data_IF_110121970723
#
_entry.id   IF_110121970723
#
_cell.length_a   1.000
_cell.length_b   1.000
_cell.length_c   1.000
_cell.angle_alpha   90.00
_cell.angle_beta   90.00
_cell.angle_gamma   90.00
#
_symmetry.space_group_name_H-M   'P 1'
#
loop_
_entity.id
_entity.type
_entity.pdbx_description
1 polymer ?
#
# COMPACT_ATOMS: atom_id res chain seq x y z
N UNK A 1 2.61 -11.62 -23.48
CA UNK A 1 3.40 -12.24 -23.04
C UNK A 1 4.91 -11.85 -23.49
N UNK A 2 5.42 -11.25 -24.92
CA UNK A 2 6.83 -11.13 -25.37
C UNK A 2 7.08 -9.75 -24.50
N UNK A 3 5.95 -8.62 -25.09
CA UNK A 3 6.08 -7.35 -24.75
C UNK A 3 6.04 -6.73 -23.44
N UNK A 4 5.30 -7.78 -22.37
CA UNK A 4 4.89 -7.59 -21.38
C UNK A 4 6.38 -7.64 -20.25
N UNK A 5 6.45 -8.66 -20.41
CA UNK A 5 7.90 -9.69 -19.73
C UNK A 5 7.71 -9.77 -18.69
N UNK A 6 8.55 -9.60 -17.83
CA UNK A 6 10.16 -9.16 -17.83
C UNK A 6 10.76 -10.35 -18.75
N UNK A 7 12.41 -9.57 -19.07
CA UNK A 7 13.10 -10.28 -19.79
C UNK A 7 13.17 -11.97 -19.42
N UNK A 8 13.83 -11.71 -17.51
CA UNK A 8 13.67 -13.35 -16.67
C UNK A 8 12.82 -13.94 -17.20
N UNK A 9 11.61 -13.39 -17.19
CA UNK A 9 10.18 -14.35 -16.91
C UNK A 9 10.51 -15.08 -18.38
N UNK A 10 10.33 -13.75 -19.23
CA UNK A 10 10.24 -14.21 -20.61
C UNK A 10 11.17 -15.39 -20.91
N UNK A 11 12.44 -15.69 -20.54
CA UNK A 11 13.57 -16.57 -20.73
C UNK A 11 12.86 -17.96 -19.92
N UNK A 12 12.53 -17.68 -18.75
CA UNK A 12 11.60 -18.73 -18.36
C UNK A 12 10.92 -19.52 -19.07
N UNK A 13 10.17 -19.01 -19.42
CA UNK A 13 9.34 -19.22 -20.42
C UNK A 13 9.38 -19.68 -21.74
N UNK A 14 10.57 -19.64 -22.52
CA UNK A 14 11.15 -20.49 -23.50
C UNK A 14 11.60 -21.32 -23.18
N UNK A 15 12.40 -21.79 -22.25
CA UNK A 15 13.06 -22.69 -21.47
C UNK A 15 11.62 -23.70 -21.17
N UNK A 16 10.80 -23.55 -21.01
CA UNK A 16 9.66 -24.64 -20.71
C UNK A 16 9.07 -24.66 -21.86
N UNK A 17 8.68 -24.04 -23.13
CA UNK A 17 8.43 -24.55 -24.39
C UNK A 17 9.72 -25.45 -25.06
N UNK A 18 11.28 -25.04 -25.06
CA UNK A 18 12.19 -25.81 -25.53
C UNK A 18 12.12 -27.13 -25.02
N UNK A 19 11.81 -27.09 -23.43
CA UNK A 19 11.93 -28.76 -23.30
C UNK A 19 10.43 -29.69 -23.54
N UNK A 20 9.56 -28.84 -24.57
CA UNK A 20 8.21 -29.43 -24.53
C UNK A 20 8.74 -29.70 -26.52
N UNK A 21 9.47 -29.39 -26.64
CA UNK A 21 9.73 -29.49 -28.01
C UNK A 21 8.60 -28.28 -29.16
N UNK A 22 8.85 -26.97 -28.55
CA UNK A 22 7.95 -26.06 -28.41
C UNK A 22 8.99 -25.01 -28.98
N UNK A 23 8.86 -23.86 -30.00
CA UNK A 23 9.24 -22.32 -29.59
C UNK A 23 8.20 -21.41 -29.57
N UNK A 24 8.58 -20.43 -28.35
CA UNK A 24 8.02 -19.26 -28.06
C UNK A 24 8.78 -18.29 -28.80
N UNK A 25 8.44 -17.04 -29.70
CA UNK A 25 8.54 -16.03 -29.61
C UNK A 25 7.35 -14.79 -29.78
N UNK A 26 7.69 -13.48 -30.45
CA UNK A 26 6.62 -12.52 -30.12
C UNK A 26 5.25 -12.91 -30.76
N UNK A 27 5.42 -13.64 -32.16
CA UNK A 27 4.54 -14.12 -33.01
C UNK A 27 3.47 -15.48 -32.51
N UNK A 28 4.10 -16.23 -31.50
CA UNK A 28 3.05 -16.83 -30.94
C UNK A 28 4.12 -18.21 -30.48
N UNK A 29 3.38 -19.63 -30.06
CA UNK A 29 4.25 -20.85 -29.91
C UNK A 29 4.19 -21.61 -31.32
N UNK A 30 4.86 -22.33 -32.13
CA UNK A 30 5.83 -23.51 -32.76
C UNK A 30 5.80 -24.27 -32.13
N UNK A 31 5.97 -25.03 -33.25
CA UNK A 31 5.99 -26.87 -33.22
C UNK A 31 7.50 -26.83 -34.08
N UNK A 32 8.71 -27.53 -33.21
CA UNK A 32 9.73 -27.32 -33.61
C UNK A 32 10.13 -27.89 -35.26
N UNK A 33 9.70 -29.59 -34.94
CA UNK A 33 10.02 -30.29 -36.11
C UNK A 33 8.73 -29.53 -37.17
N UNK A 34 7.88 -29.37 -37.08
CA UNK A 34 6.41 -29.08 -38.03
C UNK A 34 6.89 -27.40 -38.39
N UNK A 35 7.22 -26.67 -37.83
CA UNK A 35 7.00 -25.35 -37.80
C UNK A 35 6.15 -24.17 -37.93
N UNK A 36 4.96 -25.13 -37.77
CA UNK A 36 3.46 -24.72 -37.62
C UNK A 36 3.67 -24.00 -35.99
N UNK A 37 2.63 -23.02 -36.49
CA UNK A 37 1.69 -22.25 -35.21
C UNK A 37 0.67 -23.38 -34.48
N UNK A 38 1.11 -22.93 -33.22
CA UNK A 38 0.01 -24.26 -32.12
C UNK A 38 -0.74 -23.28 -31.33
N UNK A 39 -0.40 -22.07 -30.60
CA UNK A 39 -0.90 -21.45 -30.03
C UNK A 39 -0.53 -20.03 -30.03
N UNK A 40 -1.31 -19.29 -29.88
CA UNK A 40 -1.08 -17.49 -29.72
C UNK A 40 -2.15 -16.91 -30.14
N UNK A 41 -3.65 -16.87 -29.80
CA UNK A 41 -4.54 -16.08 -30.42
C UNK A 41 -5.16 -15.63 -28.71
N UNK A 42 -4.61 -15.98 -27.62
CA UNK A 42 -4.82 -14.97 -26.43
C UNK A 42 -3.35 -15.55 -25.44
N UNK A 43 -2.93 -15.04 -24.59
CA UNK A 43 -1.67 -15.05 -23.60
C UNK A 43 -2.52 -16.53 -23.14
N UNK A 44 -3.55 -16.91 -22.60
CA UNK A 44 -3.68 -17.94 -21.54
C UNK A 44 -3.34 -19.31 -22.60
N UNK A 45 -4.02 -19.42 -23.78
CA UNK A 45 -3.29 -20.40 -24.61
C UNK A 45 -1.60 -21.11 -24.68
N UNK A 46 -0.64 -19.74 -24.18
CA UNK A 46 0.54 -20.40 -24.06
C UNK A 46 0.79 -20.53 -22.58
N UNK A 47 0.54 -20.18 -22.05
CA UNK A 47 0.02 -20.94 -20.46
C UNK A 47 -0.03 -21.91 -20.60
N UNK A 48 -1.33 -22.59 -20.95
CA UNK A 48 -2.42 -23.65 -20.99
C UNK A 48 -1.25 -24.69 -21.90
N UNK A 49 -0.69 -24.31 -22.87
CA UNK A 49 0.16 -25.31 -23.36
C UNK A 49 1.68 -25.66 -22.74
N UNK A 50 1.75 -24.47 -21.82
CA UNK A 50 3.25 -25.01 -21.31
C UNK A 50 2.67 -25.67 -20.00
N UNK A 51 1.22 -25.73 -20.08
CA UNK A 51 1.06 -27.11 -18.62
C UNK A 51 1.15 -26.12 -17.29
N UNK A 52 0.83 -24.52 -17.36
CA UNK A 52 1.23 -23.52 -16.41
C UNK A 52 0.14 -23.03 -16.16
N UNK A 53 -0.26 -22.43 -14.79
CA UNK A 53 -1.41 -21.25 -14.18
C UNK A 53 -1.13 -20.32 -15.03
N UNK A 54 -2.06 -19.41 -15.84
CA UNK A 54 -1.79 -17.83 -16.33
C UNK A 54 -1.13 -17.43 -15.23
N UNK A 55 -0.27 -16.16 -15.16
CA UNK A 55 0.50 -15.31 -13.92
C UNK A 55 0.45 -13.95 -14.44
N UNK A 56 -0.26 -13.18 -13.35
CA UNK A 56 -0.78 -11.72 -13.81
C UNK A 56 0.41 -10.62 -14.18
N UNK A 57 0.51 -9.99 -14.99
CA UNK A 57 1.42 -9.46 -15.98
C UNK A 57 2.55 -8.57 -14.70
N UNK A 58 1.87 -8.57 -13.33
CA UNK A 58 2.50 -7.60 -12.39
C UNK A 58 3.54 -9.01 -11.46
N UNK A 59 3.58 -10.00 -11.36
CA UNK A 59 4.01 -10.97 -10.93
C UNK A 59 4.93 -11.53 -12.16
N UNK A 60 5.25 -11.17 -12.95
CA UNK A 60 6.21 -11.62 -13.71
C UNK A 60 7.88 -11.47 -14.21
N UNK A 61 8.14 -11.40 -12.61
CA UNK A 61 9.53 -10.85 -12.22
C UNK A 61 10.77 -12.12 -12.21
N UNK A 62 9.76 -13.32 -12.62
CA UNK A 62 11.15 -14.33 -12.42
C UNK A 62 11.62 -14.37 -11.00
N UNK A 63 10.60 -14.72 -9.77
CA UNK A 63 10.81 -14.14 -8.55
C UNK A 63 10.13 -15.41 -7.74
N UNK A 64 9.65 -16.66 -8.63
CA UNK A 64 8.74 -17.86 -8.30
C UNK A 64 7.64 -18.15 -8.47
N UNK A 65 7.03 -16.96 -9.43
CA UNK A 65 5.72 -17.00 -9.77
C UNK A 65 5.53 -18.45 -11.38
N UNK A 66 6.67 -18.45 -11.67
CA UNK A 66 6.32 -20.03 -12.17
C UNK A 66 6.53 -20.88 -11.82
N UNK A 67 7.83 -21.40 -10.57
CA UNK A 67 7.10 -22.39 -9.79
C UNK A 67 6.03 -22.26 -8.90
N UNK A 68 5.20 -21.56 -9.08
CA UNK A 68 3.92 -21.38 -8.39
C UNK A 68 2.85 -21.74 -9.52
N UNK A 69 2.73 -21.06 -10.48
CA UNK A 69 2.43 -21.76 -11.68
C UNK A 69 1.90 -22.74 -12.43
N UNK A 70 3.68 -23.44 -12.18
CA UNK A 70 3.26 -24.80 -12.31
C UNK A 70 2.89 -25.65 -11.06
N UNK A 71 2.73 -25.42 -10.14
CA UNK A 71 1.80 -25.74 -8.80
C UNK A 71 0.49 -25.85 -8.88
N UNK A 72 -0.04 -24.44 -9.81
CA UNK A 72 -1.14 -24.25 -10.00
C UNK A 72 -1.88 -23.32 -8.69
N UNK A 73 -0.80 -22.65 -8.39
CA UNK A 73 -1.09 -21.58 -6.99
C UNK A 73 -0.91 -20.22 -6.96
N UNK A 74 -0.95 -20.00 -8.05
CA UNK A 74 -1.02 -18.44 -8.27
C UNK A 74 -2.28 -17.76 -7.47
N UNK A 75 -1.99 -16.86 -6.50
CA UNK A 75 -3.12 -16.45 -5.47
C UNK A 75 -3.73 -15.39 -6.50
N UNK A 76 -5.19 -15.37 -6.24
CA UNK A 76 -5.44 -13.73 -6.98
C UNK A 76 -5.03 -12.73 -5.92
N UNK A 77 -4.44 -12.23 -6.52
CA UNK A 77 -3.98 -11.05 -6.06
C UNK A 77 -4.88 -9.80 -6.28
N UNK A 78 -4.92 -8.61 -5.26
CA UNK A 78 -5.89 -7.35 -5.35
C UNK A 78 -5.96 -6.74 -6.36
N UNK A 79 -7.26 -6.29 -6.39
CA UNK A 79 -7.27 -5.31 -7.65
C UNK A 79 -8.22 -3.78 -7.44
N UNK A 80 -7.86 -3.25 -8.04
CA UNK A 80 -8.36 -1.94 -7.60
C UNK A 80 -10.18 -1.87 -7.32
N UNK A 81 -10.78 -2.52 -7.53
CA UNK A 81 -12.60 -2.73 -7.72
C UNK A 81 -12.37 -3.55 -6.43
N UNK A 82 -11.36 -4.02 -5.25
CA UNK A 82 -11.50 -4.55 -4.51
C UNK A 82 -11.38 -3.15 -3.33
N UNK A 83 -11.12 -2.15 -3.47
CA UNK A 83 -10.72 -1.18 -2.52
C UNK A 83 -12.31 -0.24 -2.05
N UNK A 84 -12.26 -0.26 -0.50
CA UNK A 84 -13.16 0.16 -0.64
C UNK A 84 -13.32 2.05 0.73
N UNK A 85 -11.88 2.00 0.78
CA UNK A 85 -11.35 3.16 1.12
C UNK A 85 -10.12 3.77 1.17
N UNK A 86 -9.92 4.98 1.67
CA UNK A 86 -8.22 5.60 1.53
C UNK A 86 -8.09 5.78 2.92
N UNK A 87 -7.08 5.48 3.50
CA UNK A 87 -6.87 5.65 5.03
C UNK A 87 -5.91 6.79 5.16
N UNK A 88 -5.13 7.41 4.04
CA UNK A 88 -4.31 8.62 4.45
C UNK A 88 -4.71 9.95 3.06
N UNK A 89 -5.22 10.83 3.99
CA UNK A 89 -6.06 11.75 3.10
C UNK A 89 -5.24 12.85 3.89
N UNK A 90 -5.31 14.00 2.96
CA UNK A 90 -5.09 15.38 3.73
C UNK A 90 -6.21 16.22 3.34
N UNK A 91 -6.52 18.03 4.45
CA UNK A 91 -7.69 18.29 4.01
C UNK A 91 -7.38 19.56 4.34
N UNK A 92 -8.19 20.71 4.16
CA UNK A 92 -8.06 22.15 4.58
C UNK A 92 -7.94 22.18 5.84
N UNK A 93 -7.86 21.45 6.70
CA UNK A 93 -7.31 21.81 7.87
C UNK A 93 -5.65 21.75 8.06
N UNK A 94 -5.10 20.87 7.41
CA UNK A 94 -3.72 21.11 7.38
C UNK A 94 -3.36 21.76 5.99
N UNK A 95 -2.73 21.27 5.21
CA UNK A 95 -2.34 21.59 3.69
C UNK A 95 -2.62 20.60 2.93
N UNK A 96 -3.95 20.04 2.81
CA UNK A 96 -4.66 19.62 1.22
C UNK A 96 -5.21 20.84 1.23
N UNK A 97 -5.77 20.49 -0.08
CA UNK A 97 -6.22 21.93 -0.81
C UNK A 97 -7.68 22.38 -0.98
N UNK A 98 -8.53 20.42 -0.76
CA UNK A 98 -9.63 20.47 -0.54
C UNK A 98 -9.96 20.15 0.47
N UNK A 99 -11.74 20.42 0.59
CA UNK A 99 -12.59 20.71 1.88
C UNK A 99 -12.83 19.11 2.39
N UNK A 100 -13.12 18.58 3.46
CA UNK A 100 -13.56 17.31 3.79
C UNK A 100 -14.86 16.61 2.86
N UNK A 101 -15.97 17.75 2.37
CA UNK A 101 -16.79 17.28 1.83
C UNK A 101 -16.98 17.37 0.38
N UNK A 102 -15.70 17.91 -0.04
CA UNK A 102 -15.18 17.57 -0.96
C UNK A 102 -14.22 16.25 -1.85
N UNK A 103 -13.75 15.74 -0.78
CA UNK A 103 -13.51 14.60 -0.67
C UNK A 103 -14.09 13.09 -0.55
N UNK A 104 -15.13 13.72 0.44
CA UNK A 104 -16.42 12.63 0.26
C UNK A 104 -16.72 12.48 -0.89
N UNK A 105 -17.33 13.89 -1.33
CA UNK A 105 -17.94 14.02 -3.03
C UNK A 105 -16.83 12.48 -4.06
N UNK A 106 -15.75 12.96 -3.83
CA UNK A 106 -14.52 12.13 -4.89
C UNK A 106 -14.70 10.85 -4.58
N UNK A 107 -14.48 10.53 -3.36
CA UNK A 107 -14.56 9.30 -2.40
C UNK A 107 -16.05 8.08 -2.76
N UNK A 108 -17.23 8.85 -3.06
CA UNK A 108 -18.25 8.20 -3.13
C UNK A 108 -18.14 7.90 -4.81
N UNK A 109 -17.74 8.96 -5.70
CA UNK A 109 -17.68 8.79 -7.13
C UNK A 109 -17.00 7.43 -7.30
N UNK A 110 -15.83 7.41 -6.67
CA UNK A 110 -14.48 6.43 -7.16
C UNK A 110 -15.26 4.86 -6.49
N UNK A 111 -16.50 4.94 -5.92
CA UNK A 111 -17.06 3.47 -5.61
C UNK A 111 -16.98 3.68 -3.45
N UNK A 112 -16.34 4.02 -3.17
CA UNK A 112 -15.59 3.85 -1.67
C UNK A 112 -16.55 3.96 -0.83
N UNK A 113 -17.07 3.20 0.29
CA UNK A 113 -17.69 2.70 1.07
C UNK A 113 -17.13 4.25 2.65
N UNK A 114 -15.76 4.29 2.69
CA UNK A 114 -15.42 4.84 3.83
C UNK A 114 -14.17 6.21 3.29
N UNK A 115 -13.92 7.07 4.10
CA UNK A 115 -12.36 7.84 4.08
C UNK A 115 -12.20 8.33 5.65
N UNK A 116 -10.84 8.35 5.96
CA UNK A 116 -10.32 8.57 7.03
C UNK A 116 -9.07 9.66 6.54
N UNK A 117 -9.96 11.01 7.41
CA UNK A 117 -8.81 12.04 7.01
C UNK A 117 -7.65 11.85 7.84
N UNK A 118 -6.59 12.34 7.49
CA UNK A 118 -5.40 12.21 8.18
C UNK A 118 -4.56 13.49 8.40
N UNK A 119 -4.91 14.66 8.68
CA UNK A 119 -4.45 15.89 8.41
C UNK A 119 -3.15 15.91 9.58
N UNK A 120 -2.20 16.16 9.16
CA UNK A 120 -0.52 16.63 9.97
C UNK A 120 -0.94 16.97 11.34
N UNK A 121 -0.18 16.37 12.32
CA UNK A 121 0.45 16.84 13.65
C UNK A 121 0.99 17.84 13.65
N UNK A 122 0.84 18.44 14.92
CA UNK A 122 1.99 19.64 15.31
C UNK A 122 3.35 19.33 15.71
N UNK A 123 4.33 18.84 15.26
CA UNK A 123 5.58 19.01 15.69
C UNK A 123 6.41 20.20 15.43
N UNK A 124 7.18 20.08 16.49
CA UNK A 124 8.28 21.89 16.71
C UNK A 124 9.08 21.57 14.92
N UNK A 125 8.26 22.21 14.39
CA UNK A 125 9.22 22.73 12.54
C UNK A 125 8.10 21.99 11.63
N UNK A 126 6.86 21.28 12.11
CA UNK A 126 6.21 21.11 11.29
C UNK A 126 4.98 22.17 10.91
N UNK A 127 5.49 23.61 9.59
CA UNK A 127 4.41 24.38 9.15
C UNK A 127 3.37 23.15 8.66
N UNK A 128 1.78 24.19 9.34
CA UNK A 128 0.40 23.96 9.13
C UNK A 128 -0.43 22.70 9.80
N UNK A 129 0.69 21.85 10.62
CA UNK A 129 0.12 20.47 12.18
C UNK A 129 -0.91 21.22 12.58
N UNK A 130 -1.68 20.07 13.09
CA UNK A 130 -3.27 20.72 14.03
C UNK A 130 -2.61 20.73 15.40
N UNK A 131 -3.08 20.92 15.98
CA UNK A 131 -3.60 20.98 17.70
C UNK A 131 -4.53 20.49 18.28
N UNK A 132 -4.76 19.47 19.01
CA UNK A 132 -5.77 18.87 19.42
C UNK A 132 -7.05 20.11 19.70
N UNK A 133 -7.25 20.97 19.81
CA UNK A 133 -8.31 22.16 19.72
C UNK A 133 -9.25 21.84 18.61
N UNK A 134 -7.78 22.20 17.59
CA UNK A 134 -7.97 21.77 16.27
C UNK A 134 -8.81 20.45 15.53
N UNK A 135 -8.39 19.55 15.85
CA UNK A 135 -8.75 18.07 15.69
C UNK A 135 -10.33 18.08 16.48
N UNK A 136 -10.59 18.76 17.29
CA UNK A 136 -11.67 18.31 17.84
C UNK A 136 -12.83 19.03 17.50
N UNK A 137 -12.32 20.32 16.51
CA UNK A 137 -13.30 21.08 15.25
C UNK A 137 -13.54 20.30 14.17
N UNK A 138 -12.46 19.84 13.65
CA UNK A 138 -11.91 18.64 12.93
C UNK A 138 -13.16 17.61 13.09
N UNK A 139 -13.50 17.21 14.11
CA UNK A 139 -14.03 15.54 14.97
C UNK A 139 -15.83 16.40 15.02
N UNK A 140 -16.19 17.69 15.20
CA UNK A 140 -17.26 17.94 14.83
C UNK A 140 -17.59 18.44 13.14
N UNK A 141 -16.97 18.63 12.95
CA UNK A 141 -17.40 19.34 11.02
C UNK A 141 -17.40 17.40 10.31
N UNK A 142 -16.26 16.34 10.76
CA UNK A 142 -16.75 15.41 10.41
C UNK A 142 -18.22 14.86 11.10
N UNK A 143 -18.42 14.88 11.95
CA UNK A 143 -19.62 14.33 12.85
C UNK A 143 -20.74 14.73 11.89
N UNK A 144 -21.05 16.01 11.90
CA UNK A 144 -22.18 16.58 10.84
C UNK A 144 -22.09 16.24 9.37
N UNK A 145 -21.13 16.12 9.00
CA UNK A 145 -20.80 15.31 6.99
C UNK A 145 -21.37 13.93 7.00
N UNK A 146 -20.75 13.05 8.50
CA UNK A 146 -21.55 11.78 8.67
C UNK A 146 -23.21 11.72 8.74
N UNK A 147 -23.85 12.49 8.98
CA UNK A 147 -25.18 12.74 9.23
C UNK A 147 -25.37 13.00 7.93
N UNK A 148 -24.85 13.62 7.07
CA UNK A 148 -25.67 13.92 5.48
C UNK A 148 -25.42 13.20 4.41
N UNK A 149 -24.12 12.85 4.41
CA UNK A 149 -23.49 11.61 3.35
C UNK A 149 -23.95 10.01 3.66
N UNK A 150 -24.90 9.28 4.89
CA UNK A 150 -25.27 8.13 5.04
C UNK A 150 -25.15 7.34 3.50
N UNK A 151 -24.74 6.10 3.35
CA UNK A 151 -23.86 5.02 4.19
C UNK A 151 -22.82 5.39 4.21
N UNK A 152 -22.02 6.52 3.59
CA UNK A 152 -20.45 6.65 3.48
C UNK A 152 -20.27 7.13 5.00
N UNK A 153 -19.22 6.55 5.12
CA UNK A 153 -18.82 7.30 6.61
C UNK A 153 -17.11 7.67 6.72
N UNK A 154 -17.10 8.55 7.05
CA UNK A 154 -15.56 9.66 7.39
C UNK A 154 -15.12 9.33 8.65
N UNK A 155 -13.84 8.98 8.97
CA UNK A 155 -13.22 8.41 10.28
C UNK A 155 -12.53 9.77 10.37
N UNK A 156 -11.97 10.31 11.59
CA UNK A 156 -10.81 11.10 11.99
C UNK A 156 -9.27 9.94 12.76
N UNK A 157 -8.29 10.52 11.17
CA UNK A 157 -7.04 9.58 11.72
C UNK A 157 -5.99 11.30 12.15
N UNK A 158 -5.06 10.62 12.30
CA UNK A 158 -3.76 11.63 12.34
C UNK A 158 -2.77 10.93 11.35
N UNK A 159 -1.88 12.25 10.94
CA UNK A 159 -0.44 11.26 10.78
C UNK A 159 0.57 11.90 11.70
N UNK A 160 0.90 11.55 12.74
CA UNK A 160 1.87 11.57 13.66
C UNK A 160 3.21 12.08 12.77
N UNK A 161 4.30 12.82 13.86
CA UNK A 161 5.55 12.97 13.56
C UNK A 161 6.41 11.72 14.25
N UNK A 162 7.05 10.77 14.39
CA UNK A 162 8.19 10.20 14.77
C UNK A 162 9.39 11.36 14.85
N UNK A 163 9.28 11.67 16.10
CA UNK A 163 10.37 12.59 16.83
C UNK A 163 11.99 12.17 16.48
N UNK A 164 12.86 13.05 16.78
CA UNK A 164 14.24 12.70 16.17
C UNK A 164 14.93 11.97 17.67
N UNK A 165 13.92 11.94 18.76
CA UNK A 165 14.36 11.59 19.75
C UNK A 165 13.47 9.77 20.27
N UNK A 166 12.87 9.38 18.71
CA UNK A 166 11.74 8.63 18.89
C UNK A 166 10.15 8.44 20.08
N UNK A 167 9.89 10.01 20.18
CA UNK A 167 8.24 10.22 20.56
C UNK A 167 7.98 10.96 19.81
N UNK A 168 6.36 10.82 19.81
CA UNK A 168 5.45 11.87 19.08
C UNK A 168 4.85 12.79 19.09
N UNK A 169 3.78 13.07 18.67
CA UNK A 169 3.40 14.97 18.88
C UNK A 169 2.57 14.79 20.42
N UNK A 170 1.64 13.91 20.29
CA UNK A 170 0.79 13.44 21.53
C UNK A 170 1.15 12.37 22.73
N UNK A 171 0.75 12.91 23.92
CA UNK A 171 0.17 11.46 24.58
C UNK A 171 -0.63 10.72 24.63
N UNK A 172 -0.81 10.08 25.46
CA UNK A 172 -2.08 8.99 25.38
C UNK A 172 -3.55 9.07 25.98
N UNK A 173 -3.60 10.77 26.31
CA UNK A 173 -5.03 10.69 26.33
C UNK A 173 -5.51 11.62 25.58
N UNK A 174 -4.33 12.09 24.60
CA UNK A 174 -5.10 13.39 23.57
C UNK A 174 -4.93 12.12 22.29
N UNK A 175 -4.40 11.30 22.16
CA UNK A 175 -4.31 10.02 21.28
C UNK A 175 -5.66 9.32 21.12
N UNK A 176 -6.76 9.86 22.37
CA UNK A 176 -8.16 8.92 22.38
C UNK A 176 -8.85 9.69 21.40
N UNK A 177 -8.80 10.57 20.83
CA UNK A 177 -9.69 11.19 20.25
C UNK A 177 -9.85 11.03 18.97
N UNK A 178 -8.76 9.80 18.06
CA UNK A 178 -8.56 9.83 16.74
C UNK A 178 -9.02 8.22 16.92
N UNK A 179 -9.74 8.07 15.58
CA UNK A 179 -10.11 6.79 15.27
C UNK A 179 -8.98 5.53 14.67
N UNK A 180 -7.90 5.99 13.87
CA UNK A 180 -6.60 5.47 13.67
C UNK A 180 -5.51 6.05 13.70
N UNK A 181 -4.40 5.91 14.40
CA UNK A 181 -3.42 7.04 14.17
C UNK A 181 -1.73 6.37 13.47
N UNK A 182 -2.01 7.47 12.24
CA UNK A 182 -0.61 6.82 11.35
C UNK A 182 0.67 7.75 11.71
N UNK A 183 1.78 7.35 11.86
CA UNK A 183 2.90 7.49 12.27
C UNK A 183 4.23 7.33 10.73
N UNK A 184 4.93 8.45 11.03
CA UNK A 184 5.55 8.59 9.80
C UNK A 184 7.20 9.58 10.39
N UNK A 185 8.13 9.32 9.78
CA UNK A 185 9.75 10.33 9.81
C UNK A 185 9.35 11.05 8.80
N UNK A 186 9.46 12.12 9.42
CA UNK A 186 9.62 13.63 8.75
C UNK A 186 11.05 14.31 9.14
N UNK A 187 11.62 14.03 9.85
CA UNK A 187 12.35 14.97 10.25
C UNK A 187 14.05 14.13 10.80
N UNK A 188 15.05 14.42 10.60
CA UNK A 188 16.36 13.76 11.18
C UNK A 188 16.72 12.69 10.29
N UNK A 189 16.06 12.74 9.06
CA UNK A 189 16.15 11.76 8.25
C UNK A 189 17.78 10.97 8.12
N UNK A 190 19.13 11.99 7.84
CA UNK A 190 20.00 11.74 7.86
C UNK A 190 20.88 11.19 9.33
N UNK A 191 20.24 10.63 10.24
CA UNK A 191 20.15 10.13 11.63
C UNK A 191 20.91 8.67 11.15
N UNK A 192 21.88 8.21 12.26
CA UNK A 192 22.38 6.54 11.55
C UNK A 192 21.79 5.66 11.71
N UNK A 193 21.61 4.13 11.18
CA UNK A 193 20.65 3.39 10.74
C UNK A 193 19.76 2.70 11.67
N UNK A 194 20.83 2.17 12.83
CA UNK A 194 20.34 1.86 14.32
C UNK A 194 19.17 3.13 15.25
N UNK A 195 19.75 4.94 15.03
CA UNK A 195 18.56 5.33 15.35
C UNK A 195 17.15 5.50 14.98
N UNK A 196 17.49 5.56 13.26
CA UNK A 196 16.16 5.64 12.79
C UNK A 196 15.23 4.33 12.65
N UNK A 197 15.94 3.25 13.26
CA UNK A 197 15.27 1.55 13.56
C UNK A 197 14.65 2.19 14.84
N UNK A 198 15.64 2.01 15.48
CA UNK A 198 15.00 2.22 17.02
C UNK A 198 14.10 3.71 17.18
N UNK A 199 13.85 4.67 16.20
CA UNK A 199 12.38 5.37 16.46
C UNK A 199 11.33 5.07 15.87
N UNK A 200 11.72 4.17 15.18
CA UNK A 200 9.94 3.38 14.39
C UNK A 200 9.75 2.13 15.36
N UNK A 201 10.94 1.32 16.05
CA UNK A 201 10.56 0.20 17.26
C UNK A 201 9.64 1.10 18.22
N UNK A 202 10.05 2.04 19.03
CA UNK A 202 9.86 2.88 19.95
C UNK A 202 8.38 2.84 19.56
N UNK A 203 8.25 3.44 18.63
CA UNK A 203 6.44 3.96 18.10
C UNK A 203 5.90 2.62 18.35
N UNK A 204 5.84 1.54 17.75
CA UNK A 204 5.10 0.01 17.39
C UNK A 204 5.23 -0.24 18.72
N UNK A 205 5.26 0.48 20.15
CA UNK A 205 4.65 -0.11 21.40
C UNK A 205 3.23 1.10 21.79
N UNK A 206 3.74 1.83 21.04
CA UNK A 206 2.16 2.75 21.15
C UNK A 206 1.00 2.24 21.16
N UNK A 207 0.46 1.60 21.87
CA UNK A 207 -1.07 1.06 21.66
C UNK A 207 -2.05 1.80 20.40
N UNK A 208 -1.52 3.62 20.15
CA UNK A 208 -2.55 3.76 19.41
C UNK A 208 -2.13 4.11 17.95
N UNK A 209 -0.96 4.17 18.34
CA UNK A 209 -0.36 4.01 16.64
C UNK A 209 -0.18 2.55 16.10
N UNK A 210 -1.09 2.45 14.74
CA UNK A 210 -1.89 1.12 14.04
C UNK A 210 -1.02 1.38 12.50
N UNK A 211 -0.14 2.07 11.92
CA UNK A 211 0.07 2.23 10.46
C UNK A 211 1.51 2.86 10.76
N UNK A 212 2.39 2.76 10.25
CA UNK A 212 3.57 3.34 9.91
C UNK A 212 3.47 3.77 8.49
N UNK A 213 3.70 5.02 7.86
CA UNK A 213 3.38 5.70 6.91
C UNK A 213 4.66 5.71 6.11
N UNK A 214 4.56 5.57 4.60
CA UNK A 214 5.86 6.26 3.72
C UNK A 214 7.43 5.46 4.81
N UNK A 215 7.07 4.05 4.46
CA UNK A 215 8.30 3.24 6.02
C UNK A 215 9.19 4.09 5.60
N UNK A 216 10.26 4.35 4.42
CA UNK A 216 11.48 4.26 4.22
C UNK A 216 12.06 6.04 3.62
N UNK A 217 10.66 6.86 3.94
CA UNK A 217 10.48 8.32 3.57
C UNK A 217 11.24 8.71 2.47
N UNK A 218 11.20 7.93 1.24
CA UNK A 218 12.07 7.90 -0.27
C UNK A 218 10.69 8.98 -1.29
N UNK A 219 11.86 9.96 -1.73
CA UNK A 219 11.01 10.73 -2.50
C UNK A 219 12.23 10.25 -4.09
N UNK A 220 10.82 9.79 -5.09
CA UNK A 220 11.35 9.16 -6.60
C UNK A 220 11.89 10.21 -6.93
N UNK A 221 13.22 10.68 -7.27
CA UNK A 221 14.00 11.48 -8.00
C UNK A 221 14.63 12.73 -7.08
N UNK A 222 13.87 12.82 -5.87
CA UNK A 222 14.27 13.67 -5.04
C UNK A 222 15.20 13.13 -3.99
N UNK A 223 14.78 12.18 -3.13
CA UNK A 223 15.30 11.60 -1.90
C UNK A 223 15.50 10.37 -1.70
N UNK A 224 16.68 9.81 -1.79
CA UNK A 224 17.02 8.33 -1.79
C UNK A 224 16.17 7.68 0.02
N UNK A 225 15.86 6.63 0.52
CA UNK A 225 15.22 5.85 1.71
C UNK A 225 16.50 6.42 2.25
N UNK A 226 15.75 6.56 3.69
CA UNK A 226 17.07 6.29 4.68
C UNK A 226 17.61 4.71 5.55
N UNK A 227 18.34 5.10 5.89
CA UNK A 227 19.13 4.14 6.08
C UNK A 227 17.81 3.71 7.59
N UNK A 228 17.35 2.31 7.01
CA UNK A 228 16.57 1.19 8.10
C UNK A 228 17.24 -0.28 8.03
N UNK A 229 17.04 -0.38 9.40
CA UNK A 229 16.58 -1.97 9.65
C UNK A 229 15.34 -2.65 9.27
N UNK A 230 14.62 -2.73 7.97
CA UNK A 230 13.45 -3.14 7.89
C UNK A 230 12.90 -4.88 8.31
N UNK A 231 13.51 -5.32 8.47
CA UNK A 231 13.30 -6.66 9.20
C UNK A 231 13.40 -6.64 10.78
N UNK A 232 14.17 -5.78 11.23
CA UNK A 232 14.16 -5.88 12.80
C UNK A 232 12.52 -4.70 13.15
N UNK A 233 12.38 -3.79 11.93
CA UNK A 233 11.19 -2.87 12.05
C UNK A 233 9.69 -4.20 12.12
N UNK A 234 9.42 -4.69 10.96
CA UNK A 234 9.00 -6.02 11.02
C UNK A 234 8.71 -6.91 11.71
N UNK A 235 9.83 -7.37 12.26
CA UNK A 235 9.63 -8.48 13.29
C UNK A 235 8.82 -7.81 14.79
N UNK A 236 9.45 -6.23 15.22
CA UNK A 236 8.61 -5.99 15.97
C UNK A 236 7.25 -5.86 16.06
N UNK A 237 7.10 -4.92 14.79
CA UNK A 237 5.69 -4.60 14.60
C UNK A 237 4.50 -5.83 14.76
N UNK A 238 4.81 -7.26 14.24
CA UNK A 238 4.17 -8.47 14.71
C UNK A 238 3.85 -8.43 15.44
N UNK A 239 4.61 -8.06 16.48
CA UNK A 239 3.80 -8.08 18.01
C UNK A 239 3.06 -6.93 18.50
N UNK A 240 2.96 -6.04 17.90
CA UNK A 240 1.99 -4.66 18.39
C UNK A 240 1.13 -4.67 17.34
N UNK A 241 0.71 -5.97 16.46
CA UNK A 241 -0.45 -5.59 15.39
C UNK A 241 -0.38 -4.41 14.27
N UNK A 242 1.04 -3.97 14.56
CA UNK A 242 0.82 -2.30 14.09
C UNK A 242 1.33 -2.91 12.23
N UNK A 243 0.92 -2.38 11.07
CA UNK A 243 0.99 -2.17 9.65
C UNK A 243 1.54 -1.31 8.64
N UNK A 244 2.07 -1.63 7.98
CA UNK A 244 2.64 -0.68 6.98
C UNK A 244 1.86 -0.13 5.93
N UNK A 245 2.10 1.46 5.39
CA UNK A 245 1.69 1.59 4.13
C UNK A 245 2.29 1.30 3.39
N UNK A 246 1.91 1.47 2.00
CA UNK A 246 2.20 0.91 0.68
C UNK A 246 1.60 2.45 0.05
N UNK A 247 2.70 3.55 -0.08
CA UNK A 247 1.86 4.77 -0.32
C UNK A 247 1.79 5.44 -1.79
N UNK A 248 0.42 5.36 -2.26
CA UNK A 248 0.52 5.24 -3.35
C UNK A 248 0.51 6.76 -4.48
N UNK A 249 1.09 7.78 -3.75
CA UNK A 249 1.66 8.47 -4.15
C UNK A 249 2.64 8.43 -5.32
N UNK A 250 2.43 8.90 -6.49
CA UNK A 250 3.39 8.50 -7.83
C UNK A 250 4.93 9.14 -7.60
N UNK A 251 4.94 10.30 -6.59
CA UNK A 251 6.23 10.47 -5.65
C UNK A 251 7.10 9.53 -4.95
N UNK A 252 6.53 8.99 -3.79
CA UNK A 252 7.02 7.83 -3.06
C UNK A 252 6.87 6.64 -3.83
N UNK A 253 5.68 5.73 -3.57
CA UNK A 253 5.62 4.86 -3.98
C UNK A 253 6.48 3.46 -2.90
N UNK A 254 5.78 3.79 -1.81
CA UNK A 254 6.55 3.39 -0.19
C UNK A 254 5.82 2.93 0.60
N UNK A 255 5.43 2.07 0.62
CA UNK A 255 6.52 0.71 0.82
C UNK A 255 6.67 0.39 -0.34
N UNK A 256 7.61 -0.30 -0.94
CA UNK A 256 7.80 -1.06 -2.38
C UNK A 256 7.63 -2.38 -2.50
N UNK A 257 7.71 -2.84 -3.33
CA UNK A 257 6.91 -4.44 -3.78
C UNK A 257 8.34 -5.26 -3.14
N UNK A 258 9.42 -5.27 -2.93
CA UNK A 258 10.41 -6.06 -2.41
C UNK A 258 9.93 -6.34 -0.60
N UNK A 259 10.14 -5.03 -0.34
CA UNK A 259 9.76 -5.36 1.11
C UNK A 259 8.38 -5.42 1.55
N UNK A 260 7.22 -5.05 0.93
CA UNK A 260 6.12 -5.20 0.80
C UNK A 260 5.95 -6.89 0.77
N UNK A 261 6.47 -7.71 -0.13
CA UNK A 261 6.37 -9.17 -0.30
C UNK A 261 7.12 -9.89 1.03
N UNK A 262 8.07 -9.52 1.19
CA UNK A 262 8.91 -9.52 2.29
C UNK A 262 8.58 -9.47 4.00
N UNK A 263 7.49 -8.25 3.95
CA UNK A 263 6.75 -8.30 5.16
C UNK A 263 5.33 -9.29 5.43
N UNK A 264 5.16 -9.82 4.32
CA UNK A 264 4.15 -10.44 4.29
C UNK A 264 4.52 -12.33 4.49
N UNK A 265 5.51 -12.27 3.72
CA UNK A 265 5.70 -13.37 3.33
C UNK A 265 6.86 -13.70 4.61
N UNK A 266 7.19 -13.71 5.57
CA UNK A 266 8.12 -13.45 6.08
C UNK A 266 7.62 -13.22 8.10
N UNK A 267 6.77 -12.20 7.86
CA UNK A 267 6.86 -11.87 8.83
C UNK A 267 5.07 -11.88 9.16
N UNK A 268 3.86 -12.13 8.26
CA UNK A 268 2.35 -12.33 8.60
C UNK A 268 2.07 -11.00 8.31
N UNK A 269 2.46 -10.02 8.08
CA UNK A 269 2.24 -8.45 8.10
C UNK A 269 1.45 -7.78 7.24
N UNK A 270 0.01 -7.43 7.57
CA UNK A 270 -0.71 -6.58 6.11
C UNK A 270 -0.78 -5.20 6.16
N UNK A 271 -0.94 -4.61 5.03
CA UNK A 271 -0.91 -2.96 4.57
C UNK A 271 -1.71 -2.55 4.68
N UNK A 272 -2.18 -1.12 4.44
CA UNK A 272 -2.78 0.16 4.59
C UNK A 272 -2.35 0.59 2.89
N UNK A 273 -3.03 0.67 1.91
CA UNK A 273 -2.54 1.77 0.55
C UNK A 273 -3.16 3.06 0.95
N UNK A 274 -2.44 4.30 1.26
CA UNK A 274 -2.69 5.16 1.40
C UNK A 274 -2.65 6.08 0.22
N UNK A 275 -3.34 6.78 -0.17
CA UNK A 275 -2.74 8.17 -1.29
C UNK A 275 -2.10 9.53 -0.83
N UNK A 276 -1.94 9.26 0.37
CA UNK A 276 -1.06 10.73 0.88
C UNK A 276 -1.82 12.03 -0.09
N UNK A 277 -2.92 11.92 0.09
CA UNK A 277 -3.53 12.80 -1.41
C UNK A 277 -3.83 14.11 -0.32
N UNK A 278 -3.63 15.45 -1.51
CA UNK A 278 -3.77 16.95 -0.60
C UNK A 278 -5.01 16.78 -1.73
N UNK A 279 -5.33 16.44 -3.21
CA UNK A 279 -6.48 16.85 -3.65
C UNK A 279 -6.98 15.50 -3.99
N UNK A 280 -8.59 16.30 -4.47
CA UNK A 280 -9.15 15.02 -5.27
C UNK A 280 -8.50 14.73 -6.55
N UNK A 281 -7.61 15.06 -6.68
CA UNK A 281 -6.98 15.09 -8.17
C UNK A 281 -5.60 13.76 -7.93
N UNK A 282 -5.37 13.90 -6.68
CA UNK A 282 -4.12 12.66 -5.89
C UNK A 282 -4.91 11.68 -5.99
N UNK A 283 -6.29 11.75 -5.09
CA UNK A 283 -7.09 10.00 -4.88
C UNK A 283 -7.04 9.36 -5.80
N UNK A 284 -7.01 9.33 -7.47
CA UNK A 284 -6.98 8.81 -8.44
C UNK A 284 -5.39 8.15 -8.24
N UNK A 285 -4.29 8.37 -7.77
CA UNK A 285 -3.17 7.95 -7.31
C UNK A 285 -3.31 6.21 -6.54
N UNK A 286 -4.08 5.91 -6.17
CA UNK A 286 -4.80 4.40 -5.11
C UNK A 286 -4.35 3.37 -6.22
N UNK A 287 -4.59 3.79 -7.39
CA UNK A 287 -4.06 2.24 -8.93
C UNK A 287 -2.28 2.40 -8.85
N UNK A 288 -1.74 2.79 -8.47
CA UNK A 288 -0.38 3.13 -8.24
C UNK A 288 0.34 2.14 -6.69
N UNK A 289 -0.46 2.09 -6.03
CA UNK A 289 -0.07 1.80 -4.39
C UNK A 289 -1.31 0.69 -4.54
N UNK A 290 -1.97 0.11 -5.63
CA UNK A 290 -2.82 -1.16 -5.70
C UNK A 290 -1.74 -1.70 -6.62
N UNK A 291 -0.92 -1.20 -8.22
CA UNK A 291 -0.15 -2.04 -8.72
C UNK A 291 0.93 -2.44 -7.75
N UNK A 292 1.68 -1.69 -7.02
CA UNK A 292 3.00 -1.92 -6.02
C UNK A 292 2.44 -3.27 -4.85
N UNK A 293 1.18 -3.21 -4.32
CA UNK A 293 0.71 -4.54 -4.24
C UNK A 293 0.63 -5.72 -4.80
N UNK A 294 -0.04 -5.46 -6.20
CA UNK A 294 0.01 -7.02 -6.58
C UNK A 294 1.23 -7.18 -7.19
N UNK A 295 2.07 -6.53 -7.62
CA UNK A 295 3.71 -6.97 -7.73
C UNK A 295 4.26 -7.54 -6.49
N UNK A 296 4.02 -7.40 -4.88
CA UNK A 296 4.24 -7.84 -3.83
C UNK A 296 3.13 -8.80 -3.64
N UNK A 297 2.70 -9.34 -4.58
CA UNK A 297 1.49 -10.50 -4.36
C UNK A 297 0.54 -10.68 -3.04
N UNK A 298 0.69 -9.57 -3.22
CA UNK A 298 -0.75 -9.17 -1.98
C UNK A 298 -2.12 -9.58 -2.61
N UNK A 299 -2.89 -9.96 -1.89
CA UNK A 299 -4.29 -10.68 -1.71
C UNK A 299 -5.00 -10.10 -1.39
N UNK A 300 -6.32 -9.82 -1.03
CA UNK A 300 -7.38 -8.83 -0.41
C UNK A 300 -7.12 -9.00 1.27
N UNK A 301 -7.18 -9.96 1.84
CA UNK A 301 -6.85 -10.08 2.92
C UNK A 301 -5.64 -9.66 3.49
N UNK A 302 -4.60 -9.39 2.82
CA UNK A 302 -3.36 -8.63 3.23
C UNK A 302 -3.39 -7.20 3.12
N UNK A 303 -4.70 -6.84 2.69
CA UNK A 303 -4.80 -5.00 2.59
C UNK A 303 -6.41 -4.65 2.96
N UNK A 304 -5.62 -4.18 4.34
CA UNK A 304 -7.24 -3.22 4.91
C UNK A 304 -8.11 -2.45 4.37
N UNK A 305 -7.73 -1.78 3.42
CA UNK A 305 -8.63 -0.69 2.22
C UNK A 305 -9.84 -1.61 1.61
N UNK A 306 -9.67 -3.56 1.45
CA UNK A 306 -10.53 -3.61 1.53
C UNK A 306 -11.60 -4.43 2.04
N UNK A 307 -11.43 -3.88 3.21
CA UNK A 307 -12.42 -4.26 3.98
C UNK A 307 -13.57 -3.54 3.94
N UNK A 308 -14.89 -4.29 3.90
CA UNK A 308 -16.42 -3.54 3.72
C UNK A 308 -16.20 -2.34 5.08
N UNK A 309 -17.47 -1.47 5.15
CA UNK A 309 -17.27 -0.67 6.14
C UNK A 309 -17.48 -1.05 7.48
N UNK A 310 -18.75 -2.37 7.78
CA UNK A 310 -18.44 -2.85 8.88
C UNK A 310 -17.83 -3.43 9.42
N UNK A 311 -16.53 -4.29 8.91
CA UNK A 311 -15.51 -4.91 9.16
C UNK A 311 -14.33 -4.07 9.41
N UNK A 312 -13.94 -2.92 8.93
CA UNK A 312 -12.69 -1.88 8.98
C UNK A 312 -13.14 -1.29 10.20
N UNK A 313 -14.65 -0.97 10.87
CA UNK A 313 -15.14 -0.25 11.82
C UNK A 313 -14.68 -1.20 13.20
N UNK A 314 -14.55 -2.69 12.67
CA UNK A 314 -14.25 -3.58 13.98
C UNK A 314 -12.49 -3.32 13.97
N UNK A 315 -12.17 -3.37 12.64
CA UNK A 315 -10.52 -3.19 12.62
C UNK A 315 -9.97 -1.92 13.30
N UNK A 316 -10.92 -0.89 13.48
CA UNK A 316 -10.34 0.28 14.53
C UNK A 316 -10.28 0.16 15.75
N UNK A 317 -11.28 -1.10 16.20
CA UNK A 317 -11.65 -1.15 17.53
C UNK A 317 -10.61 -2.14 18.20
N UNK A 318 -9.37 -2.86 17.72
CA UNK A 318 -8.67 -3.44 18.12
C UNK A 318 -7.11 -3.10 18.54
#
# INVERSE_FOLDING_TARGET
QYFTGSKQHNVHMRELAIKRNLKLNEYGMFDLDTNKKVAGGTEEEIYDLLGIQWVPPEMREDTGEIELALKRKIPKIVELEDIKGDVHIHSTYSDGRDSIEELIKQSIKMGYEYLVITDHARALGVAGGLSIEKYLEERKGIDELNKKYKPFKVFLGTELNILTNGEIDFNDDDLKIFDICLAGIHTGMGQKKEQITQRIVNVLKNKYVRVIVHPTGRIIGGRDEYEIDVDAVFSEAKSHGTIFEINASFERLDLNEVNARKAKDNFGLRFEIGTDAHSTDSMTNMRYGVGVARRAWLVKEDVINTMNLKDFEKFLKL
#
